data_IF_613805794707
#
_entry.id   IF_613805794707
#
_cell.length_a   1.000
_cell.length_b   1.000
_cell.length_c   1.000
_cell.angle_alpha   90.00
_cell.angle_beta   90.00
_cell.angle_gamma   90.00
#
_symmetry.space_group_name_H-M   'P 1'
#
loop_
_entity.id
_entity.type
_entity.pdbx_description
1 polymer ?
#
# COMPACT_ATOMS: atom_id res chain seq x y z
N UNK A 1 -7.32 -15.54 -24.80
CA UNK A 1 -6.63 -15.28 -23.29
C UNK A 1 -6.33 -14.44 -22.96
N UNK A 2 -6.35 -13.88 -21.70
CA UNK A 2 -6.00 -12.75 -21.04
C UNK A 2 -4.55 -12.89 -20.66
N UNK A 3 -3.85 -11.60 -20.84
CA UNK A 3 -2.58 -11.82 -21.10
C UNK A 3 -2.06 -11.25 -20.17
N UNK A 4 -0.95 -12.38 -19.52
CA UNK A 4 -0.82 -12.24 -18.52
C UNK A 4 0.33 -10.95 -17.43
N UNK A 5 0.67 -10.82 -18.36
CA UNK A 5 1.22 -8.86 -18.04
C UNK A 5 -0.03 -8.03 -18.06
N UNK A 6 -1.06 -8.31 -18.60
CA UNK A 6 -1.74 -7.70 -18.60
C UNK A 6 -2.63 -7.46 -16.86
N UNK A 7 -3.30 -8.43 -16.35
CA UNK A 7 -2.91 -9.43 -15.16
C UNK A 7 -2.63 -8.66 -14.00
N UNK A 8 -1.12 -9.47 -14.43
CA UNK A 8 0.05 -8.58 -13.25
C UNK A 8 0.32 -6.99 -12.74
N UNK A 9 0.25 -6.53 -14.24
CA UNK A 9 -0.15 -4.90 -13.43
C UNK A 9 -1.02 -4.24 -13.60
N UNK A 10 -2.53 -4.89 -13.76
CA UNK A 10 -3.81 -4.49 -12.98
C UNK A 10 -3.87 -4.78 -11.53
N UNK A 11 -3.08 -5.77 -11.20
CA UNK A 11 -3.15 -6.80 -9.31
C UNK A 11 -2.04 -5.37 -8.75
N UNK A 12 -1.07 -4.92 -9.32
CA UNK A 12 -0.32 -4.43 -8.96
C UNK A 12 -0.56 -2.76 -8.44
N UNK A 13 -1.37 -2.58 -9.72
CA UNK A 13 -1.74 -0.76 -9.40
C UNK A 13 -2.96 -0.84 -8.20
N UNK A 14 -3.94 -2.04 -8.25
CA UNK A 14 -4.95 -2.12 -7.28
C UNK A 14 -4.49 -2.36 -6.12
N UNK A 15 -3.26 -3.42 -5.74
CA UNK A 15 -2.22 -3.23 -4.86
C UNK A 15 -1.91 -1.76 -3.70
N UNK A 16 -1.51 -0.96 -5.19
CA UNK A 16 -0.79 0.06 -5.00
C UNK A 16 -1.51 1.26 -4.08
N UNK A 17 -2.96 1.12 -4.99
CA UNK A 17 -3.82 2.22 -4.82
C UNK A 17 -4.33 1.58 -3.04
N UNK A 18 -4.74 0.68 -3.08
CA UNK A 18 -5.28 0.10 -1.57
C UNK A 18 -4.00 0.34 -0.63
N UNK A 19 -3.03 0.13 -0.67
CA UNK A 19 -1.50 0.50 0.24
C UNK A 19 -1.54 2.11 0.35
N UNK A 20 -1.69 3.23 -0.55
CA UNK A 20 -1.90 4.79 -0.58
C UNK A 20 -2.98 4.84 0.04
N UNK A 21 -4.53 4.25 -0.11
CA UNK A 21 -5.69 4.52 0.65
C UNK A 21 -5.28 4.15 2.61
N UNK A 22 -4.91 3.09 2.48
CA UNK A 22 -5.45 2.27 3.86
C UNK A 22 -4.17 3.08 4.76
N UNK A 23 -3.04 3.68 4.30
CA UNK A 23 -1.87 4.24 4.79
C UNK A 23 -2.17 5.92 5.40
N UNK A 24 -3.06 7.06 3.91
CA UNK A 24 -3.82 7.91 4.83
C UNK A 24 -4.83 7.78 6.01
N UNK A 25 -5.49 6.19 5.96
CA UNK A 25 -6.97 6.27 6.50
C UNK A 25 -5.98 5.72 8.03
N UNK A 26 -5.06 5.33 7.64
CA UNK A 26 -3.97 5.25 9.30
C UNK A 26 -3.53 6.20 10.31
N UNK A 27 -3.12 7.99 9.07
CA UNK A 27 -2.88 8.77 9.44
C UNK A 27 -3.83 9.52 10.23
N UNK A 28 -5.20 9.76 9.41
CA UNK A 28 -6.46 10.30 9.92
C UNK A 28 -6.75 9.28 11.31
N UNK A 29 -6.59 8.31 11.14
CA UNK A 29 -7.43 7.58 12.53
C UNK A 29 -6.66 8.30 14.08
N UNK A 30 -5.12 7.90 13.71
CA UNK A 30 -4.29 8.10 14.59
C UNK A 30 -4.46 9.73 14.99
N UNK A 31 -4.13 10.77 13.78
CA UNK A 31 -4.52 12.27 14.62
C UNK A 31 -5.89 12.35 14.97
N UNK A 32 -7.05 11.79 14.58
CA UNK A 32 -8.23 11.82 15.65
C UNK A 32 -8.34 11.16 16.31
N UNK A 33 -7.57 10.06 17.15
CA UNK A 33 -7.25 9.64 18.28
C UNK A 33 -7.34 10.34 19.12
N UNK A 34 -5.94 11.13 18.77
CA UNK A 34 -5.19 12.43 19.58
C UNK A 34 -6.07 13.61 19.95
N UNK A 35 -6.74 13.66 18.89
CA UNK A 35 -7.95 15.10 19.06
C UNK A 35 -8.63 14.52 19.87
N UNK A 36 -9.38 13.31 20.00
CA UNK A 36 -10.69 13.31 20.47
C UNK A 36 -9.80 13.29 22.16
N UNK A 37 -8.68 12.24 22.17
CA UNK A 37 -8.04 12.30 23.69
C UNK A 37 -7.97 13.66 24.45
N UNK A 38 -7.69 14.83 23.53
CA UNK A 38 -7.07 16.31 24.03
C UNK A 38 -8.67 16.43 24.55
N UNK A 39 -9.84 16.18 23.85
CA UNK A 39 -10.87 17.18 23.84
C UNK A 39 -11.48 16.34 25.20
N UNK A 40 -11.47 14.88 25.45
CA UNK A 40 -11.88 14.25 26.40
C UNK A 40 -11.14 15.11 27.69
N UNK A 41 -9.78 14.67 27.55
CA UNK A 41 -9.75 16.00 28.95
C UNK A 41 -10.15 17.09 29.35
N UNK A 42 -10.66 18.01 28.41
CA UNK A 42 -11.22 19.58 28.47
C UNK A 42 -13.32 18.90 28.80
N UNK A 43 -13.79 17.91 28.99
CA UNK A 43 -14.87 17.36 29.76
C UNK A 43 -15.65 17.30 28.12
N UNK A 44 -15.40 17.02 27.04
CA UNK A 44 -15.78 17.02 25.72
C UNK A 44 -15.98 15.79 25.36
N UNK A 45 -17.02 14.58 25.49
CA UNK A 45 -16.68 13.14 24.98
C UNK A 45 -18.01 13.11 23.82
N UNK A 46 -17.02 13.33 22.48
CA UNK A 46 -17.48 13.10 21.29
C UNK A 46 -18.11 11.44 21.10
N UNK A 47 -18.62 10.89 22.08
CA UNK A 47 -18.39 9.46 21.39
C UNK A 47 -18.45 8.95 20.40
N UNK A 48 -17.15 8.94 19.76
CA UNK A 48 -16.16 8.69 18.48
C UNK A 48 -15.18 7.66 19.08
N UNK A 49 -15.50 6.15 18.44
CA UNK A 49 -15.04 4.73 18.47
C UNK A 49 -14.06 4.76 17.00
N UNK A 50 -13.03 5.78 16.77
CA UNK A 50 -12.16 5.58 15.92
C UNK A 50 -11.35 4.23 15.59
N UNK A 51 -11.16 3.52 14.51
CA UNK A 51 -10.37 2.17 14.55
C UNK A 51 -8.83 2.69 14.60
N UNK A 52 -8.19 3.00 15.81
CA UNK A 52 -7.16 3.42 16.28
C UNK A 52 -6.22 2.54 17.12
N UNK A 53 -5.52 1.69 17.01
CA UNK A 53 -4.41 1.29 17.73
C UNK A 53 -3.79 2.50 18.99
N UNK A 54 -4.04 1.75 19.90
CA UNK A 54 -3.77 2.58 20.96
C UNK A 54 -2.59 3.88 20.93
N UNK A 55 -2.70 5.24 21.35
CA UNK A 55 -1.64 6.49 21.27
C UNK A 55 -0.99 6.34 22.17
N UNK A 56 0.34 5.50 21.78
CA UNK A 56 0.88 4.74 22.41
C UNK A 56 2.60 5.17 22.30
N UNK A 57 2.93 6.23 22.58
CA UNK A 57 4.22 6.67 22.41
C UNK A 57 5.25 6.12 21.66
N UNK A 58 5.04 6.14 20.05
CA UNK A 58 6.06 6.10 19.22
C UNK A 58 5.86 6.03 17.91
N UNK A 59 6.32 7.24 17.05
CA UNK A 59 6.35 8.04 16.39
C UNK A 59 6.06 6.45 14.64
N UNK A 60 5.85 5.21 15.19
CA UNK A 60 6.27 4.02 14.10
C UNK A 60 5.13 4.25 13.36
N UNK A 61 3.99 4.23 14.04
CA UNK A 61 2.95 4.83 13.43
C UNK A 61 2.66 5.07 11.87
N UNK A 62 3.10 6.52 12.02
CA UNK A 62 3.59 7.92 10.94
C UNK A 62 4.38 7.52 9.90
N UNK A 63 5.85 6.34 10.61
CA UNK A 63 6.77 6.03 9.37
C UNK A 63 5.97 4.76 8.82
N UNK A 64 5.03 4.00 9.52
CA UNK A 64 4.32 2.91 8.57
C UNK A 64 3.61 3.29 7.86
N UNK A 65 2.71 4.30 7.95
CA UNK A 65 1.76 4.70 7.20
C UNK A 65 2.52 5.69 5.69
N UNK A 66 3.80 6.08 6.03
CA UNK A 66 4.31 7.20 5.18
C UNK A 66 5.17 5.49 4.47
N UNK A 67 5.84 4.69 4.91
CA UNK A 67 6.29 4.00 4.07
C UNK A 67 4.67 2.70 2.61
N UNK A 68 4.10 2.43 3.72
CA UNK A 68 2.78 2.17 2.93
C UNK A 68 2.59 2.78 1.83
N UNK A 69 2.49 4.40 2.17
CA UNK A 69 2.14 4.99 0.80
C UNK A 69 3.11 5.43 0.02
N UNK A 70 4.42 5.42 0.17
CA UNK A 70 5.28 5.90 -0.59
C UNK A 70 5.23 4.15 -1.48
N UNK A 71 5.40 3.10 -0.56
CA UNK A 71 5.59 1.94 -1.09
C UNK A 71 4.46 1.45 -2.78
N UNK A 72 2.79 2.24 -2.21
CA UNK A 72 2.00 2.38 -3.15
C UNK A 72 2.01 2.80 -4.10
N UNK A 73 2.65 4.19 -3.95
CA UNK A 73 2.85 5.08 -5.40
C UNK A 73 4.37 4.05 -6.14
N UNK A 74 5.35 3.67 -5.71
CA UNK A 74 5.90 2.95 -6.14
C UNK A 74 5.35 2.00 -6.85
N UNK A 75 4.21 1.14 -6.68
CA UNK A 75 3.60 0.02 -7.59
C UNK A 75 2.40 0.69 -8.26
N UNK A 76 2.19 2.05 -8.53
CA UNK A 76 1.13 2.72 -9.52
C UNK A 76 2.43 2.96 -10.50
N UNK A 77 3.33 3.53 -10.01
CA UNK A 77 4.30 4.03 -11.02
C UNK A 77 4.83 3.04 -12.17
N UNK A 78 5.31 1.85 -11.41
CA UNK A 78 5.26 0.26 -12.06
C UNK A 78 4.55 0.11 -13.10
N UNK A 79 3.19 0.45 -13.13
CA UNK A 79 1.71 0.28 -13.57
C UNK A 79 1.70 1.39 -15.20
N UNK A 80 2.18 2.13 -14.97
CA UNK A 80 2.55 3.45 -15.97
C UNK A 80 3.87 2.89 -16.97
N UNK A 81 5.30 2.66 -16.06
CA UNK A 81 6.00 2.27 -16.87
C UNK A 81 6.11 0.88 -17.69
N UNK A 82 5.28 -0.24 -17.26
CA UNK A 82 4.91 -1.38 -17.40
C UNK A 82 3.81 -0.93 -19.21
N UNK A 83 3.43 -0.12 -19.52
CA UNK A 83 2.50 0.35 -20.82
C UNK A 83 3.58 0.67 -21.67
N UNK A 84 3.23 -0.67 -22.69
CA UNK A 84 4.69 -0.18 -23.47
C UNK A 84 5.72 -0.99 -24.07
N UNK A 85 6.39 -1.34 -22.56
CA UNK A 85 7.32 -1.79 -22.23
C UNK A 85 7.81 -3.38 -22.85
N UNK A 86 9.20 -3.77 -22.91
CA UNK A 86 9.52 -5.31 -23.29
C UNK A 86 10.17 -6.18 -22.39
N UNK A 87 9.80 -7.35 -22.52
CA UNK A 87 10.30 -8.43 -21.32
C UNK A 87 11.57 -8.12 -20.26
N UNK A 88 12.09 -7.28 -21.00
CA UNK A 88 13.33 -6.65 -19.48
C UNK A 88 12.61 -6.42 -18.82
N UNK A 89 11.88 -5.34 -18.81
CA UNK A 89 11.04 -4.36 -17.75
C UNK A 89 10.20 -5.01 -17.21
N UNK A 90 9.61 -6.47 -17.24
CA UNK A 90 8.65 -7.42 -16.56
C UNK A 90 9.59 -8.23 -15.63
N UNK A 91 10.66 -8.47 -15.79
CA UNK A 91 11.19 -8.88 -14.91
C UNK A 91 12.16 -7.83 -13.64
N UNK A 92 12.34 -6.97 -14.05
CA UNK A 92 12.97 -5.42 -13.03
C UNK A 92 11.62 -4.92 -12.60
N UNK A 93 10.55 -4.91 -13.15
CA UNK A 93 9.24 -5.05 -12.45
C UNK A 93 8.78 -5.55 -11.56
N UNK A 94 8.71 -6.78 -11.93
CA UNK A 94 8.26 -7.92 -11.19
C UNK A 94 8.99 -8.03 -9.64
N UNK A 95 10.50 -8.11 -9.76
CA UNK A 95 11.07 -8.00 -8.28
C UNK A 95 10.54 -6.95 -8.09
N UNK A 96 10.57 -5.57 -8.49
CA UNK A 96 10.16 -4.58 -7.33
C UNK A 96 8.90 -4.52 -6.74
N UNK A 97 7.99 -5.63 -7.57
CA UNK A 97 6.56 -5.51 -6.87
C UNK A 97 6.77 -6.40 -5.94
N UNK A 98 7.59 -7.46 -6.11
CA UNK A 98 7.96 -8.59 -4.87
C UNK A 98 7.78 -8.17 -3.44
N UNK A 99 8.79 -6.97 -3.83
CA UNK A 99 9.92 -6.25 -2.42
C UNK A 99 8.78 -5.69 -2.43
N UNK A 100 7.84 -4.70 -2.81
CA UNK A 100 7.37 -3.91 -2.39
C UNK A 100 5.76 -3.87 -1.68
N UNK A 101 5.61 -5.97 -2.32
CA UNK A 101 4.54 -6.29 -1.63
C UNK A 101 4.91 -7.33 -0.18
N UNK A 102 6.31 -7.06 0.03
CA UNK A 102 6.79 -7.95 1.37
C UNK A 102 6.62 -6.95 2.07
N UNK A 103 7.21 -5.61 2.09
CA UNK A 103 7.42 -4.51 2.76
C UNK A 103 6.28 -3.68 2.81
N UNK A 104 5.22 -3.90 2.25
CA UNK A 104 4.04 -3.33 2.19
C UNK A 104 3.06 -3.18 3.29
N UNK A 105 3.16 -4.73 3.38
CA UNK A 105 2.20 -5.49 4.38
C UNK A 105 0.67 -5.58 4.34
N UNK A 106 -0.57 -6.09 4.76
CA UNK A 106 -1.58 -6.23 4.65
C UNK A 106 -2.09 -6.88 3.00
N UNK A 107 -3.50 -6.09 3.10
CA UNK A 107 -4.01 -6.47 1.83
C UNK A 107 -3.27 -5.76 0.51
N UNK A 108 -3.00 -4.66 0.99
CA UNK A 108 -2.72 -4.14 -0.57
C UNK A 108 -1.03 -4.96 -0.80
N UNK A 109 0.04 -4.77 -0.58
CA UNK A 109 1.02 -5.17 -0.58
C UNK A 109 0.98 -6.86 -1.25
N UNK A 110 0.10 -7.94 -0.52
CA UNK A 110 -0.53 -8.80 -1.09
C UNK A 110 -0.47 -8.76 -2.68
N UNK A 111 -1.91 -8.14 -3.32
CA UNK A 111 -1.98 -7.64 -4.53
C UNK A 111 -0.92 -7.43 -5.02
N UNK A 112 0.05 -6.47 -4.56
CA UNK A 112 1.19 -6.07 -5.39
C UNK A 112 2.37 -7.11 -5.78
N UNK A 113 2.20 -7.75 -4.40
CA UNK A 113 3.11 -9.29 -4.70
C UNK A 113 2.93 -10.24 -5.37
N UNK A 114 1.58 -10.40 -5.30
CA UNK A 114 0.79 -11.27 -5.84
C UNK A 114 1.49 -11.49 -7.67
N UNK A 115 0.95 -9.73 -8.42
CA UNK A 115 0.93 -8.84 -9.79
C UNK A 115 2.85 -9.13 -10.31
N UNK A 116 3.44 -9.10 -9.16
CA UNK A 116 5.00 -8.83 -9.12
C UNK A 116 5.57 -10.33 -9.85
N UNK A 117 4.44 -11.59 -9.29
CA UNK A 117 4.76 -12.92 -9.38
C UNK A 117 4.48 -13.67 -10.33
N UNK A 118 3.03 -12.41 -10.92
CA UNK A 118 2.40 -12.81 -12.51
C UNK A 118 3.00 -12.23 -13.48
N UNK A 119 3.87 -11.19 -13.42
CA UNK A 119 4.62 -10.57 -14.68
C UNK A 119 6.11 -11.31 -14.37
N UNK A 120 6.61 -11.85 -13.51
CA UNK A 120 7.72 -12.88 -13.84
C UNK A 120 7.61 -13.97 -14.13
N UNK A 121 6.21 -14.72 -13.90
CA UNK A 121 5.73 -16.10 -15.12
C UNK A 121 6.07 -15.46 -16.30
N UNK A 122 5.33 -14.28 -16.48
CA UNK A 122 5.02 -13.64 -18.40
C UNK A 122 6.67 -13.32 -18.65
N UNK A 123 7.37 -13.35 -17.71
CA UNK A 123 8.87 -13.10 -18.69
C UNK A 123 9.44 -14.31 -18.99
N UNK A 124 9.20 -14.89 -18.15
CA UNK A 124 9.84 -16.89 -18.59
C UNK A 124 9.06 -17.41 -19.98
N UNK A 125 7.72 -17.18 -19.94
CA UNK A 125 6.88 -18.20 -20.71
C UNK A 125 7.12 -17.55 -21.90
#
# INVERSE_FOLDING_TARGET
MADLKFIGRILGVIGGILMVVLGIIKILNNVLDQAVYELDQFGIDLGMNFVGDAVGGSNDWLVAAALMIILGIVAIYGYQQLAGRGKGDLFVWGIIYIVVGILGAGLGGLLVLIGGIVLLLDNFI
#
